data_IF_277695076502
#
_entry.id   IF_277695076502
#
_cell.length_a   1.000
_cell.length_b   1.000
_cell.length_c   1.000
_cell.angle_alpha   90.00
_cell.angle_beta   90.00
_cell.angle_gamma   90.00
#
_symmetry.space_group_name_H-M   'P 1'
#
loop_
_entity.id
_entity.type
_entity.pdbx_description
1 polymer ?
#
# COMPACT_ATOMS: atom_id res chain seq x y z
N UNK A 1 60.54 1.74 -9.44
CA UNK A 1 59.31 2.80 -9.03
C UNK A 1 58.30 2.67 -9.21
N UNK A 2 58.05 3.05 -10.94
CA UNK A 2 56.73 3.46 -10.93
C UNK A 2 55.62 2.23 -10.88
N UNK A 3 56.15 0.96 -11.43
CA UNK A 3 55.03 -0.23 -11.54
C UNK A 3 54.49 -0.57 -10.10
N UNK A 4 55.54 -0.39 -9.09
CA UNK A 4 54.87 -0.25 -7.67
C UNK A 4 54.33 0.49 -7.40
N UNK A 5 53.77 1.82 -7.78
CA UNK A 5 53.09 3.01 -7.49
C UNK A 5 51.87 2.38 -8.06
N UNK A 6 51.87 2.10 -9.73
CA UNK A 6 50.86 1.78 -10.14
C UNK A 6 49.80 0.46 -9.64
N UNK A 7 50.67 -0.88 -9.22
CA UNK A 7 49.82 -1.84 -8.52
C UNK A 7 49.24 -1.45 -7.22
N UNK A 8 50.13 -0.37 -6.44
CA UNK A 8 49.81 0.21 -4.70
C UNK A 8 48.11 1.31 -4.92
N UNK A 9 47.94 1.44 -6.35
CA UNK A 9 46.80 2.01 -7.24
C UNK A 9 46.22 1.38 -7.31
N UNK A 10 46.47 0.52 -8.31
CA UNK A 10 44.67 -0.71 -8.98
C UNK A 10 44.28 -1.35 -7.12
N UNK A 11 45.07 -1.55 -5.99
CA UNK A 11 44.69 -2.39 -5.18
C UNK A 11 43.78 -1.16 -4.22
N UNK A 12 44.34 -0.05 -4.07
CA UNK A 12 43.22 0.68 -3.19
C UNK A 12 41.82 0.84 -4.24
N UNK A 13 42.18 0.91 -5.50
CA UNK A 13 40.49 0.96 -6.35
C UNK A 13 39.75 -0.10 -5.84
N UNK A 14 40.70 -1.64 -5.96
CA UNK A 14 39.41 -2.66 -5.58
C UNK A 14 39.25 -2.81 -4.44
N UNK A 15 39.88 -2.01 -3.25
CA UNK A 15 39.47 -2.16 -2.14
C UNK A 15 38.33 -1.08 -2.01
N UNK A 16 38.17 0.17 -2.71
CA UNK A 16 37.33 1.25 -2.89
C UNK A 16 36.09 0.34 -3.26
N UNK A 17 35.71 -0.13 -4.08
CA UNK A 17 34.60 -0.77 -5.01
C UNK A 17 34.44 -2.00 -4.21
N UNK A 18 35.02 -2.48 -3.10
CA UNK A 18 34.37 -3.52 -2.42
C UNK A 18 33.89 -2.77 -1.43
N UNK A 19 34.41 -1.94 -0.65
CA UNK A 19 33.81 -1.35 0.31
C UNK A 19 32.43 -0.17 0.01
N UNK A 20 32.34 -0.09 -1.23
CA UNK A 20 30.88 0.79 -1.84
C UNK A 20 29.69 -0.47 -2.22
N UNK A 21 30.46 -1.95 -2.21
CA UNK A 21 29.07 -2.82 -2.68
C UNK A 21 28.90 -3.21 -1.27
N UNK A 22 29.37 -3.23 -0.14
CA UNK A 22 29.16 -4.02 0.87
C UNK A 22 28.33 -2.77 1.65
N UNK A 23 28.79 -1.63 1.41
CA UNK A 23 27.60 0.26 1.77
C UNK A 23 26.39 -0.26 0.75
N UNK A 24 26.26 -0.40 -0.33
CA UNK A 24 25.17 -1.01 -0.95
C UNK A 24 24.28 -2.35 -0.70
N UNK A 25 24.92 -2.79 0.21
CA UNK A 25 24.43 -4.50 0.76
C UNK A 25 23.82 -4.26 1.46
N UNK A 26 24.62 -3.56 2.75
CA UNK A 26 24.01 -3.12 3.84
C UNK A 26 22.82 -1.74 3.98
N UNK A 27 22.96 -0.97 2.70
CA UNK A 27 21.78 -0.10 2.34
C UNK A 27 20.34 -0.54 1.94
N UNK A 28 20.82 -2.18 1.19
CA UNK A 28 19.98 -2.93 0.83
C UNK A 28 19.52 -3.59 1.91
N UNK A 29 20.15 -4.10 2.91
CA UNK A 29 19.45 -4.87 4.18
C UNK A 29 18.45 -3.90 5.14
N UNK A 30 18.98 -3.01 5.02
CA UNK A 30 18.50 -1.79 6.22
C UNK A 30 17.80 -0.72 5.47
N UNK A 31 18.00 -0.37 4.91
CA UNK A 31 17.44 0.64 3.66
C UNK A 31 16.14 -0.20 2.79
N UNK A 32 14.94 0.17 3.42
CA UNK A 32 14.01 1.18 2.75
C UNK A 32 12.76 1.13 3.94
N UNK A 33 12.74 1.04 4.98
CA UNK A 33 12.18 1.57 6.45
C UNK A 33 11.68 3.12 6.45
N UNK A 34 12.26 3.62 5.01
CA UNK A 34 11.84 5.02 5.63
C UNK A 34 11.48 5.95 4.24
N UNK A 35 10.16 5.23 3.78
CA UNK A 35 8.92 5.37 2.90
C UNK A 35 7.96 6.50 3.77
N UNK A 36 7.68 7.65 3.49
CA UNK A 36 6.85 8.51 4.27
C UNK A 36 6.92 8.67 5.71
N UNK A 37 7.58 9.55 6.28
CA UNK A 37 7.16 10.63 7.68
C UNK A 37 5.39 10.57 7.21
N UNK A 38 4.51 9.62 7.06
CA UNK A 38 3.16 9.99 7.26
C UNK A 38 2.57 10.96 8.66
N UNK A 39 2.60 12.08 8.49
CA UNK A 39 2.04 12.89 9.37
C UNK A 39 1.00 12.21 10.16
N UNK A 40 0.78 12.65 11.13
CA UNK A 40 -0.11 12.25 12.45
C UNK A 40 -1.27 12.20 12.11
N UNK A 41 -1.43 11.01 10.87
CA UNK A 41 -2.89 10.51 10.46
C UNK A 41 -3.24 10.10 11.60
N UNK A 42 -4.61 10.38 12.49
CA UNK A 42 -5.10 9.86 13.43
C UNK A 42 -5.68 8.45 12.98
N UNK A 43 -5.02 7.70 13.74
CA UNK A 43 -5.15 6.11 13.16
C UNK A 43 -6.40 5.77 13.60
N UNK A 44 -6.86 6.00 12.41
CA UNK A 44 -8.54 5.13 13.05
C UNK A 44 -8.03 4.04 12.75
N UNK A 45 -8.33 3.54 13.99
CA UNK A 45 -8.54 1.74 14.02
C UNK A 45 -9.21 1.25 12.89
N UNK A 46 -7.91 0.19 12.31
CA UNK A 46 -8.34 -0.55 11.08
C UNK A 46 -9.59 -1.07 11.38
N UNK A 47 -10.70 -0.77 10.86
CA UNK A 47 -12.35 -1.33 10.60
C UNK A 47 -11.69 -2.89 10.45
N UNK A 48 -12.27 -3.76 10.67
CA UNK A 48 -12.34 -5.10 10.83
C UNK A 48 -13.47 -5.44 9.69
N UNK A 49 -13.07 -5.88 8.42
CA UNK A 49 -13.77 -6.65 7.60
C UNK A 49 -13.52 -7.72 7.21
N UNK A 50 -14.42 -8.57 6.77
CA UNK A 50 -14.24 -9.71 5.84
C UNK A 50 -14.47 -9.64 4.76
N UNK A 51 -13.89 -10.13 3.83
CA UNK A 51 -14.20 -10.73 2.65
C UNK A 51 -15.24 -11.71 2.40
N UNK A 52 -16.38 -11.48 1.96
CA UNK A 52 -17.33 -12.45 2.42
C UNK A 52 -17.51 -13.72 1.01
N UNK A 53 -16.93 -12.66 -0.38
CA UNK A 53 -17.55 -13.34 -1.40
C UNK A 53 -16.58 -12.88 -2.69
N UNK A 54 -16.69 -13.01 -3.31
CA UNK A 54 -15.32 -12.49 -4.48
C UNK A 54 -15.93 -13.31 -5.61
N UNK A 55 -16.37 -12.33 -6.57
CA UNK A 55 -16.91 -12.64 -8.14
C UNK A 55 -16.10 -12.29 -8.95
N UNK A 56 -16.57 -12.55 -10.40
CA UNK A 56 -15.56 -12.32 -11.46
C UNK A 56 -16.58 -11.76 -12.70
N UNK A 57 -17.20 -11.24 -13.18
CA UNK A 57 -17.78 -10.60 -14.21
C UNK A 57 -17.24 -9.44 -15.24
N UNK A 58 -17.30 -9.88 -16.53
CA UNK A 58 -16.77 -8.32 -17.59
C UNK A 58 -15.23 -7.89 -17.01
N UNK A 59 -14.81 -8.22 -16.66
CA UNK A 59 -12.95 -7.53 -16.48
C UNK A 59 -13.54 -6.87 -15.45
N UNK A 60 -14.82 -6.77 -14.15
CA UNK A 60 -14.54 -6.45 -13.09
C UNK A 60 -14.67 -7.20 -11.80
N UNK A 61 -13.92 -7.01 -11.23
CA UNK A 61 -13.50 -7.53 -9.80
C UNK A 61 -15.05 -7.15 -8.50
N UNK A 62 -15.80 -8.08 -8.74
CA UNK A 62 -16.90 -7.80 -7.48
C UNK A 62 -16.68 -8.49 -5.76
N UNK A 63 -16.69 -7.60 -5.10
CA UNK A 63 -16.17 -7.94 -3.28
C UNK A 63 -17.18 -8.03 -2.68
N UNK A 64 -17.85 -8.95 -2.34
CA UNK A 64 -18.78 -8.70 -0.98
C UNK A 64 -18.38 -8.60 0.26
N UNK A 65 -17.79 -7.47 0.94
CA UNK A 65 -17.52 -7.35 2.06
C UNK A 65 -18.31 -6.86 3.25
N UNK A 66 -18.04 -7.70 4.60
CA UNK A 66 -18.45 -7.38 5.74
C UNK A 66 -17.90 -6.32 6.79
N UNK A 67 -18.40 -5.51 7.40
CA UNK A 67 -17.75 -4.58 7.40
C UNK A 67 -17.93 -4.98 9.12
N UNK A 68 -17.08 -5.47 10.07
CA UNK A 68 -17.74 -5.18 11.93
C UNK A 68 -17.24 -4.24 12.66
N UNK A 69 -17.69 -2.62 12.14
CA UNK A 69 -17.65 -1.53 12.47
C UNK A 69 -18.69 -1.46 13.59
N UNK A 70 -18.92 -1.02 15.04
CA UNK A 70 -19.44 -0.05 15.70
C UNK A 70 -19.27 1.03 15.40
N UNK A 71 -19.16 1.95 14.61
CA UNK A 71 -19.01 3.00 13.90
C UNK A 71 -20.52 3.43 12.75
N UNK A 72 -21.27 3.81 13.43
CA UNK A 72 -22.56 4.18 12.55
C UNK A 72 -21.99 4.90 11.21
N UNK A 73 -22.36 5.17 9.93
CA UNK A 73 -22.59 5.97 8.88
C UNK A 73 -20.47 5.79 8.58
N UNK A 74 -20.02 4.91 7.75
CA UNK A 74 -19.44 5.10 7.23
C UNK A 74 -19.34 4.79 5.72
N UNK A 75 -18.27 5.19 4.78
CA UNK A 75 -18.01 5.28 3.78
C UNK A 75 -16.55 4.62 2.80
N UNK A 76 -16.56 4.32 1.65
CA UNK A 76 -15.82 3.62 1.23
C UNK A 76 -14.31 4.86 0.09
N UNK A 77 -13.85 5.53 0.98
CA UNK A 77 -13.11 6.16 0.18
C UNK A 77 -12.13 6.00 -1.11
N UNK A 78 -11.63 5.21 -0.86
CA UNK A 78 -10.48 4.79 -1.93
C UNK A 78 -10.04 2.77 -1.67
N UNK A 79 -10.36 2.20 -3.08
CA UNK A 79 -9.37 1.12 -3.31
C UNK A 79 -8.56 1.12 -3.87
N UNK A 80 -6.98 0.24 -3.72
CA UNK A 80 -5.82 0.17 -4.08
C UNK A 80 -6.08 -1.23 -4.36
N UNK A 81 -5.18 -1.74 -5.90
CA UNK A 81 -4.94 -2.99 -6.37
C UNK A 81 -3.49 -3.01 -6.92
N UNK A 82 -2.49 -3.26 -6.25
CA UNK A 82 -1.03 -3.40 -6.21
C UNK A 82 -0.54 -2.04 -5.75
N UNK A 83 -1.08 -1.30 -5.25
CA UNK A 83 -0.69 -0.14 -4.82
C UNK A 83 -1.55 1.11 -6.15
N UNK A 84 -2.52 0.54 -7.16
CA UNK A 84 -2.54 0.97 -7.66
C UNK A 84 -4.19 1.70 -7.59
N UNK A 85 -4.39 3.13 -7.49
CA UNK A 85 -6.12 3.46 -6.99
C UNK A 85 -6.90 3.31 -8.02
N UNK A 86 -7.98 2.45 -7.80
CA UNK A 86 -8.79 1.66 -8.69
C UNK A 86 -10.27 2.51 -8.63
N UNK A 87 -10.92 2.70 -9.95
CA UNK A 87 -12.21 3.53 -10.14
C UNK A 87 -13.16 1.98 -9.08
N UNK A 88 -13.94 2.53 -8.54
CA UNK A 88 -15.05 1.79 -7.79
C UNK A 88 -16.65 2.36 -7.57
N UNK A 89 -17.34 1.19 -7.42
CA UNK A 89 -18.64 1.86 -6.95
C UNK A 89 -19.23 0.71 -5.95
N UNK A 90 -19.78 1.24 -4.94
CA UNK A 90 -20.03 0.23 -3.63
C UNK A 90 -21.53 0.80 -3.57
N UNK A 91 -22.43 -0.88 -2.78
CA UNK A 91 -23.78 -0.28 -2.33
C UNK A 91 -24.13 -1.43 -1.19
N UNK A 92 -24.62 -0.91 -0.32
CA UNK A 92 -24.85 -1.82 0.88
C UNK A 92 -26.02 -2.95 0.16
N UNK A 93 -25.76 -3.91 0.57
CA UNK A 93 -26.44 -4.69 0.05
C UNK A 93 -27.77 -5.35 1.04
N UNK A 94 -26.88 -5.54 2.42
CA UNK A 94 -27.66 -5.68 4.02
C UNK A 94 -26.79 -5.01 4.75
N UNK A 95 -27.54 -4.50 6.22
CA UNK A 95 -27.03 -3.82 7.03
C UNK A 95 -25.18 -4.40 7.60
N UNK A 96 -24.20 -3.66 7.45
CA UNK A 96 -22.71 -3.78 7.45
C UNK A 96 -22.34 -4.78 6.39
N UNK A 97 -22.73 -4.88 5.31
CA UNK A 97 -22.67 -5.79 3.77
C UNK A 97 -22.80 -5.07 2.98
N UNK A 98 -21.40 -4.87 2.11
CA UNK A 98 -21.64 -4.02 0.77
C UNK A 98 -20.73 -4.59 -0.73
N UNK A 99 -21.19 -4.81 -1.23
CA UNK A 99 -20.84 -4.72 -2.57
C UNK A 99 -19.89 -3.87 -3.44
N UNK A 100 -19.03 -3.91 -3.64
CA UNK A 100 -17.85 -3.49 -4.10
C UNK A 100 -18.01 -3.96 -5.76
N UNK A 101 -17.70 -2.81 -6.37
CA UNK A 101 -17.35 -3.46 -8.01
C UNK A 101 -16.61 -2.54 -8.30
N UNK A 102 -15.29 -3.18 -8.47
CA UNK A 102 -13.86 -2.38 -8.92
C UNK A 102 -13.85 -3.00 -10.19
N UNK A 103 -13.93 -1.81 -11.09
CA UNK A 103 -13.53 -1.66 -12.87
C UNK A 103 -12.11 -1.94 -13.05
N UNK A 104 -11.94 -2.66 -14.33
CA UNK A 104 -11.03 -2.93 -14.79
C UNK A 104 -9.99 -3.54 -13.92
N UNK A 105 -9.74 -4.44 -13.61
CA UNK A 105 -9.14 -5.50 -12.43
C UNK A 105 -9.25 -6.82 -12.78
N UNK A 106 -7.83 -6.95 -13.06
CA UNK A 106 -7.82 -8.58 -13.77
C UNK A 106 -6.94 -9.59 -12.53
N UNK A 107 -6.82 -8.61 -11.42
CA UNK A 107 -5.97 -9.59 -10.41
C UNK A 107 -6.30 -8.56 -9.20
N UNK A 108 -6.07 -9.43 -7.60
CA UNK A 108 -6.25 -8.47 -6.65
C UNK A 108 -5.30 -8.86 -5.37
N UNK A 109 -4.19 -9.33 -6.03
CA UNK A 109 -2.91 -9.70 -5.34
C UNK A 109 -3.02 -9.01 -3.96
N UNK A 110 -2.71 -7.76 -3.84
CA UNK A 110 -2.59 -6.89 -2.95
C UNK A 110 -3.74 -5.65 -2.96
N UNK A 111 -4.89 -6.07 -2.38
CA UNK A 111 -6.15 -5.24 -2.16
C UNK A 111 -6.02 -4.10 -0.93
N UNK A 112 -6.25 -3.07 -1.27
CA UNK A 112 -5.80 -2.01 -0.01
C UNK A 112 -7.51 -1.76 0.04
N UNK A 113 -8.24 -1.48 1.45
CA UNK A 113 -9.29 -0.38 1.20
C UNK A 113 -9.64 0.80 2.10
N UNK A 114 -9.48 1.95 1.77
CA UNK A 114 -9.78 2.81 3.09
C UNK A 114 -11.13 3.32 2.75
N UNK A 115 -11.73 3.26 4.44
CA UNK A 115 -12.92 3.61 5.33
C UNK A 115 -12.68 4.63 5.70
N UNK A 116 -13.53 5.66 5.31
CA UNK A 116 -13.67 6.67 5.72
C UNK A 116 -15.47 7.06 7.01
N UNK A 117 -15.01 7.72 7.64
CA UNK A 117 -16.25 8.05 8.54
C UNK A 117 -17.02 9.27 7.83
N UNK A 118 -18.32 9.36 7.78
CA UNK A 118 -19.00 10.14 6.62
C UNK A 118 -19.68 11.46 7.87
N UNK A 119 -19.41 11.19 9.11
CA UNK A 119 -19.28 12.25 9.85
C UNK A 119 -18.03 13.38 10.42
N UNK A 120 -16.88 12.75 9.91
CA UNK A 120 -15.65 13.48 10.15
C UNK A 120 -15.13 14.22 8.60
N UNK A 121 -15.73 13.73 7.58
CA UNK A 121 -15.52 14.34 6.37
C UNK A 121 -16.36 16.01 6.38
N UNK A 122 -17.72 15.69 6.52
CA UNK A 122 -18.77 16.99 6.87
C UNK A 122 -18.11 17.99 7.84
N UNK A 123 -17.71 17.62 8.95
CA UNK A 123 -16.39 18.66 9.85
C UNK A 123 -15.34 19.08 9.50
N UNK A 124 -14.76 18.49 8.15
CA UNK A 124 -13.54 19.19 7.48
C UNK A 124 -13.43 19.87 5.94
N UNK A 125 -15.18 19.89 6.08
CA UNK A 125 -15.62 20.78 4.77
C UNK A 125 -15.88 22.30 4.88
N UNK A 126 -16.28 22.82 6.56
CA UNK A 126 -16.58 23.58 7.34
C UNK A 126 -15.70 24.18 7.53
#
# INVERSE_FOLDING_TARGET
MRYHLFLIIISIILLVISFISLFFDIFRATGFAISSVSQPQKLLKSLDYDIVNTIRRDNNLILVIRIYSNLSNFCINEIKINNVSKEFEYKEISKDVYEITIKNSSQYNNLYIRLCNEKIINETET
#
